data_IF_466433881036
#
_entry.id   IF_466433881036
#
_cell.length_a   1.000
_cell.length_b   1.000
_cell.length_c   1.000
_cell.angle_alpha   90.00
_cell.angle_beta   90.00
_cell.angle_gamma   90.00
#
_symmetry.space_group_name_H-M   'P 1'
#
loop_
_entity.id
_entity.type
_entity.pdbx_description
1 polymer ?
#
# COMPACT_ATOMS: atom_id res chain seq x y z
N UNK A 1 2.90 -26.75 2.13
CA UNK A 1 3.60 -26.17 3.83
C UNK A 1 2.81 -24.98 4.15
N UNK A 2 1.34 -25.00 4.87
CA UNK A 2 0.32 -24.20 5.23
C UNK A 2 0.87 -23.09 6.49
N UNK A 3 0.68 -21.93 5.95
CA UNK A 3 1.68 -20.93 7.24
C UNK A 3 -0.21 -20.87 8.09
N UNK A 4 0.85 -21.21 9.47
CA UNK A 4 -0.45 -21.10 10.43
C UNK A 4 -1.22 -19.42 10.38
N UNK A 5 -2.00 -19.55 11.43
CA UNK A 5 -2.82 -18.15 11.23
C UNK A 5 -2.14 -17.33 12.07
N UNK A 6 -1.95 -15.64 11.83
CA UNK A 6 -1.07 -15.10 12.45
C UNK A 6 -1.80 -14.19 12.89
N UNK A 7 -1.82 -13.32 13.85
CA UNK A 7 -2.31 -11.98 14.55
C UNK A 7 -2.02 -10.88 14.19
N UNK A 8 -3.59 -10.19 13.56
CA UNK A 8 -3.25 -8.90 13.26
C UNK A 8 -2.54 -8.09 13.70
N UNK A 9 -1.13 -8.08 14.23
CA UNK A 9 -0.72 -6.93 14.68
C UNK A 9 0.46 -6.68 14.37
N UNK A 10 1.11 -5.11 14.49
CA UNK A 10 2.36 -4.52 14.07
C UNK A 10 3.33 -5.83 14.37
N UNK A 11 4.16 -5.91 13.15
CA UNK A 11 5.07 -7.60 13.54
C UNK A 11 6.57 -6.21 14.04
N UNK A 12 6.66 -6.87 15.37
CA UNK A 12 8.07 -6.28 15.60
C UNK A 12 9.24 -6.61 15.45
N UNK A 13 9.07 -7.76 15.06
CA UNK A 13 10.72 -8.08 14.56
C UNK A 13 10.72 -7.45 12.93
N UNK A 14 11.98 -6.50 12.99
CA UNK A 14 12.25 -6.11 11.44
C UNK A 14 12.37 -6.82 10.50
N UNK A 15 13.20 -8.39 10.88
CA UNK A 15 13.48 -8.62 9.12
C UNK A 15 12.30 -9.70 8.78
N UNK A 16 11.43 -10.22 10.48
CA UNK A 16 9.85 -10.98 9.61
C UNK A 16 8.78 -9.87 9.05
N UNK A 17 8.95 -8.67 9.51
CA UNK A 17 8.29 -7.18 9.06
C UNK A 17 8.72 -7.48 7.68
N UNK A 18 9.71 -7.06 7.22
CA UNK A 18 10.33 -6.78 5.85
C UNK A 18 10.09 -7.56 4.95
N UNK A 19 10.28 -9.35 5.04
CA UNK A 19 9.96 -9.99 4.58
C UNK A 19 8.35 -10.35 4.32
N UNK A 20 7.55 -10.55 5.29
CA UNK A 20 6.12 -10.25 5.55
C UNK A 20 5.55 -9.04 4.52
N UNK A 21 5.88 -8.17 4.70
CA UNK A 21 5.67 -6.64 3.38
C UNK A 21 5.97 -6.93 2.25
N UNK A 22 7.37 -7.34 2.29
CA UNK A 22 7.13 -7.83 0.51
C UNK A 22 6.26 -9.22 0.09
N UNK A 23 6.32 -10.26 0.90
CA UNK A 23 5.37 -10.75 0.53
C UNK A 23 3.94 -10.71 0.11
N UNK A 24 3.58 -9.88 1.78
CA UNK A 24 2.02 -9.22 1.46
C UNK A 24 1.60 -8.39 0.42
N UNK A 25 2.53 -7.62 0.03
CA UNK A 25 2.37 -7.00 -1.15
C UNK A 25 3.01 -7.14 -2.28
N UNK A 26 3.14 -8.13 -2.71
CA UNK A 26 3.11 -8.76 -3.94
C UNK A 26 1.92 -9.75 -4.10
N UNK A 27 1.41 -10.16 -3.09
CA UNK A 27 0.17 -10.88 -2.92
C UNK A 27 -1.45 -9.91 -2.73
N UNK A 28 -1.04 -8.52 -2.51
CA UNK A 28 -1.84 -7.46 -2.88
C UNK A 28 -1.93 -6.88 -4.44
N UNK A 29 -0.62 -7.01 -4.65
CA UNK A 29 -0.70 -6.84 -6.31
C UNK A 29 -1.58 -7.61 -7.06
N UNK A 30 -0.86 -8.48 -6.92
CA UNK A 30 -1.62 -9.89 -7.69
C UNK A 30 -3.22 -9.88 -7.72
N UNK A 31 -3.92 -9.74 -6.23
CA UNK A 31 -5.36 -9.70 -6.21
C UNK A 31 -6.03 -8.17 -6.97
N UNK A 32 -4.89 -7.36 -6.99
CA UNK A 32 -5.66 -6.18 -7.42
C UNK A 32 -5.80 -6.02 -8.64
N UNK A 33 -4.70 -7.43 -9.73
CA UNK A 33 -4.62 -7.14 -10.52
C UNK A 33 -5.92 -8.34 -11.42
N UNK A 34 -6.11 -9.05 -10.54
CA UNK A 34 -6.92 -10.05 -10.47
C UNK A 34 -8.64 -9.16 -10.92
N UNK A 35 -8.53 -8.53 -9.96
CA UNK A 35 -10.00 -7.60 -9.60
C UNK A 35 -9.83 -6.94 -10.89
N UNK A 36 -8.97 -6.24 -11.38
CA UNK A 36 -8.68 -5.30 -12.35
C UNK A 36 -9.12 -6.04 -13.84
N UNK A 37 -8.28 -7.82 -14.32
CA UNK A 37 -9.07 -8.14 -15.09
C UNK A 37 -10.56 -9.15 -15.17
N UNK A 38 -11.22 -9.54 -13.83
CA UNK A 38 -12.12 -10.09 -14.01
C UNK A 38 -13.72 -8.49 -14.23
N UNK A 39 -13.08 -7.92 -13.54
CA UNK A 39 -14.54 -6.67 -13.72
C UNK A 39 -14.48 -5.16 -14.13
N UNK A 40 -13.23 -5.63 -15.12
CA UNK A 40 -12.57 -4.75 -16.15
C UNK A 40 -12.63 -3.16 -15.41
N UNK A 41 -12.25 -3.31 -13.84
CA UNK A 41 -12.12 -2.24 -13.35
C UNK A 41 -11.10 -1.15 -12.87
N UNK A 42 -10.58 -0.08 -12.91
CA UNK A 42 -9.70 0.42 -12.75
C UNK A 42 -9.22 0.66 -11.13
N UNK A 43 -8.00 -0.17 -10.73
CA UNK A 43 -7.48 0.38 -9.37
C UNK A 43 -6.32 0.63 -9.47
N UNK A 44 -5.76 1.94 -8.31
CA UNK A 44 -4.44 2.12 -8.20
C UNK A 44 -4.33 1.57 -6.77
N UNK A 45 -3.28 1.10 -6.54
CA UNK A 45 -2.85 0.94 -5.01
C UNK A 45 -1.12 1.55 -4.54
N UNK A 46 -1.10 2.17 -3.95
CA UNK A 46 0.41 3.18 -3.42
C UNK A 46 0.53 2.89 -1.59
N UNK A 47 1.52 2.20 -1.88
CA UNK A 47 1.97 1.40 -0.29
C UNK A 47 3.40 2.55 0.10
N UNK A 48 3.34 3.08 1.08
CA UNK A 48 4.29 3.40 1.41
C UNK A 48 5.30 2.30 2.68
N UNK A 49 6.30 2.32 2.36
CA UNK A 49 7.32 1.88 3.26
C UNK A 49 7.42 2.58 4.59
N UNK A 50 7.75 1.80 5.82
CA UNK A 50 8.60 2.48 6.79
C UNK A 50 9.63 3.24 6.63
N UNK A 51 10.52 2.73 5.33
CA UNK A 51 11.84 2.95 5.24
C UNK A 51 11.88 4.39 4.10
N UNK A 52 10.07 5.10 3.84
CA UNK A 52 9.90 5.99 2.62
C UNK A 52 9.63 5.58 1.44
N UNK A 53 10.35 4.55 1.15
CA UNK A 53 10.15 3.80 -0.33
C UNK A 53 8.67 3.99 -0.66
N UNK A 54 8.51 4.65 -1.90
CA UNK A 54 7.12 4.50 -2.58
C UNK A 54 6.89 3.29 -2.99
N UNK A 55 6.02 2.34 -3.01
CA UNK A 55 5.64 1.28 -4.05
C UNK A 55 3.83 1.45 -4.61
N UNK A 56 4.26 1.75 -6.29
CA UNK A 56 2.65 1.76 -6.52
C UNK A 56 2.40 0.82 -7.68
N UNK A 57 0.85 0.65 -7.92
CA UNK A 57 0.68 -0.09 -8.94
C UNK A 57 -1.10 0.78 -9.60
N UNK A 58 -0.88 1.17 -10.67
CA UNK A 58 -1.65 1.23 -11.34
C UNK A 58 -2.37 0.79 -12.68
N UNK A 59 -3.68 0.55 -12.83
CA UNK A 59 -3.95 -0.14 -14.43
C UNK A 59 -3.56 0.93 -15.39
N UNK A 60 -3.56 0.69 -16.59
CA UNK A 60 -2.85 1.66 -17.28
C UNK A 60 -3.76 2.55 -17.87
N UNK A 61 -5.21 2.88 -17.42
CA UNK A 61 -6.34 3.81 -17.82
C UNK A 61 -6.39 4.84 -16.51
N UNK A 62 -5.64 3.73 -15.47
CA UNK A 62 -5.70 4.83 -13.79
C UNK A 62 -4.09 5.46 -14.06
N UNK A 63 -3.32 5.39 -15.06
CA UNK A 63 -2.25 5.85 -14.78
C UNK A 63 -2.13 7.67 -14.12
N UNK A 64 -3.15 8.10 -15.00
CA UNK A 64 -3.15 9.52 -15.07
C UNK A 64 -4.16 9.61 -13.51
N UNK A 65 -4.39 8.65 -12.75
CA UNK A 65 -5.41 9.23 -11.84
C UNK A 65 -3.97 8.59 -10.43
N UNK A 66 -3.21 7.72 -11.16
CA UNK A 66 -2.30 7.72 -9.76
C UNK A 66 -0.55 8.72 -9.98
N UNK A 67 -0.59 9.53 -11.12
CA UNK A 67 0.06 10.65 -11.53
C UNK A 67 -0.51 12.09 -10.78
N UNK A 68 -2.26 12.54 -11.01
CA UNK A 68 -2.79 13.12 -9.84
C UNK A 68 -2.59 12.71 -8.42
N UNK A 69 -2.97 11.87 -7.99
CA UNK A 69 -2.69 11.47 -6.15
C UNK A 69 -1.30 11.51 -6.18
N UNK A 70 -0.21 11.13 -7.10
CA UNK A 70 1.31 11.33 -6.53
C UNK A 70 1.55 13.20 -6.35
N UNK A 71 1.26 13.58 -7.50
CA UNK A 71 1.26 14.68 -8.02
C UNK A 71 0.98 15.82 -6.51
N UNK A 72 -0.64 15.30 -6.37
CA UNK A 72 -1.30 16.04 -4.91
C UNK A 72 -0.26 16.13 -3.74
N UNK A 73 0.43 14.55 -3.73
CA UNK A 73 1.11 14.55 -2.32
C UNK A 73 2.43 14.90 -2.51
N UNK A 74 3.14 15.29 -3.69
CA UNK A 74 4.48 16.13 -4.04
C UNK A 74 4.41 17.40 -4.02
N UNK A 75 3.16 18.20 -4.21
CA UNK A 75 2.68 19.63 -4.33
C UNK A 75 2.98 19.49 -2.63
N UNK A 76 2.23 18.66 -1.95
CA UNK A 76 2.34 18.38 -0.41
C UNK A 76 4.10 18.39 0.18
N UNK A 77 4.94 18.40 -0.18
CA UNK A 77 5.99 18.26 0.18
C UNK A 77 6.56 19.16 1.15
N UNK A 78 5.75 19.12 2.15
CA UNK A 78 6.38 19.23 3.81
C UNK A 78 6.12 18.02 4.58
N UNK A 79 7.73 17.53 3.87
CA UNK A 79 8.49 16.26 5.62
C UNK A 79 7.69 15.56 6.13
N UNK A 80 7.08 14.52 5.27
CA UNK A 80 6.09 13.30 6.43
C UNK A 80 7.21 12.65 6.95
N UNK A 81 7.61 12.93 7.93
CA UNK A 81 7.68 12.07 9.20
C UNK A 81 6.79 11.60 9.71
N UNK A 82 6.78 9.94 9.59
CA UNK A 82 5.69 8.80 10.19
C UNK A 82 5.87 9.45 11.84
N UNK A 83 5.44 11.09 12.13
CA UNK A 83 5.03 10.81 13.60
C UNK A 83 3.93 9.78 13.73
N UNK A 84 4.01 9.20 15.10
CA UNK A 84 3.30 9.10 15.96
C UNK A 84 1.92 10.07 16.16
N UNK A 85 1.28 9.48 16.27
CA UNK A 85 -0.27 10.57 16.20
C UNK A 85 -1.13 10.99 14.90
N UNK A 86 -1.79 10.15 14.12
CA UNK A 86 -3.11 10.85 13.45
C UNK A 86 -3.49 9.33 13.61
N UNK A 87 -4.71 9.63 14.91
CA UNK A 87 -5.94 9.13 14.71
C UNK A 87 -7.21 9.91 13.47
N UNK A 88 -6.62 8.56 12.44
CA UNK A 88 -7.93 9.06 11.89
C UNK A 88 -9.09 8.46 12.11
N UNK A 89 -10.11 9.14 12.86
CA UNK A 89 -11.86 9.02 13.53
C UNK A 89 -12.31 8.35 11.66
N UNK A 90 -11.97 7.34 12.36
CA UNK A 90 -13.10 6.91 11.32
C UNK A 90 -14.74 7.11 12.03
N UNK A 91 -15.32 8.11 10.88
CA UNK A 91 -16.58 8.67 11.07
C UNK A 91 -17.59 7.60 10.24
N UNK A 92 -18.54 6.97 10.75
CA UNK A 92 -19.25 5.95 10.19
C UNK A 92 -19.61 6.54 8.88
#
# INVERSE_FOLDING_TARGET
MGRGRVQLKRIENKINRQVTFSKRRSGLLKKAHEISVLCDAQVALMVFSSKGKLFEYATESCQVVAGIIVDVTLEGRGNFKCSESLQFQWRR
#
